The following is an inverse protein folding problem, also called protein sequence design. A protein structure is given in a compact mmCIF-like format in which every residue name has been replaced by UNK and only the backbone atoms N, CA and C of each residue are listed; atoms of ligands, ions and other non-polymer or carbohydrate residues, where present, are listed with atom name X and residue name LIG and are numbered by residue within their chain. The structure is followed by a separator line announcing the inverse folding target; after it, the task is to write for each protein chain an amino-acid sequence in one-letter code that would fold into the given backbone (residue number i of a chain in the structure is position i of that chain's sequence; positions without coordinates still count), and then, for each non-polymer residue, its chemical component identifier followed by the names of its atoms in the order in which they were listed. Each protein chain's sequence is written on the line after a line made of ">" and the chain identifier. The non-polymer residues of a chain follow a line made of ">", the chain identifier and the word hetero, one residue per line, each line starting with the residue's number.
data_IF_107345016433
#
_entry.id   IF_107345016433
#
_cell.length_a   1.000
_cell.length_b   1.000
_cell.length_c   1.000
_cell.angle_alpha   90.00
_cell.angle_beta   90.00
_cell.angle_gamma   90.00
#
_symmetry.space_group_name_H-M   'P 1'
#
loop_
_entity.id
_entity.type
_entity.pdbx_description
1 polymer ?
#
# COMPACT_ATOMS: atom_id res chain seq x y z
N UNK A 1 16.28 -38.04 10.52
CA UNK A 1 15.92 -37.64 9.40
C UNK A 1 14.91 -36.93 9.60
N UNK A 2 14.22 -37.09 9.99
CA UNK A 2 12.63 -36.50 10.46
C UNK A 2 12.49 -34.65 10.65
N UNK A 3 13.60 -34.72 12.02
CA UNK A 3 13.65 -32.88 12.15
C UNK A 3 14.36 -32.38 11.00
N UNK A 4 15.29 -32.71 10.07
CA UNK A 4 15.62 -31.94 9.00
C UNK A 4 14.83 -31.72 8.21
N UNK A 5 13.89 -32.43 7.78
CA UNK A 5 12.61 -32.44 6.76
C UNK A 5 12.16 -31.72 7.24
N UNK A 6 11.20 -31.66 8.55
CA UNK A 6 10.35 -30.57 9.32
C UNK A 6 10.51 -29.36 9.24
N UNK A 7 11.99 -29.06 9.70
CA UNK A 7 12.75 -27.63 9.73
C UNK A 7 12.96 -27.25 8.31
N UNK A 8 13.48 -27.92 7.57
CA UNK A 8 13.64 -27.11 6.01
C UNK A 8 12.51 -26.47 6.07
N UNK A 9 11.06 -27.75 5.62
CA UNK A 9 9.77 -27.32 5.33
C UNK A 9 9.15 -25.96 6.24
N UNK A 10 9.33 -25.52 7.47
CA UNK A 10 8.64 -24.99 8.28
C UNK A 10 10.16 -23.51 7.34
N UNK A 11 11.04 -23.69 7.41
CA UNK A 11 11.92 -22.38 6.92
C UNK A 11 11.44 -21.77 5.61
N UNK A 12 10.91 -23.29 4.37
CA UNK A 12 10.56 -22.47 3.39
C UNK A 12 9.23 -22.33 3.65
N UNK A 13 8.60 -22.61 4.59
CA UNK A 13 6.87 -21.56 4.49
C UNK A 13 7.29 -20.50 4.82
N UNK A 14 8.37 -20.11 5.81
CA UNK A 14 8.50 -18.63 6.50
C UNK A 14 8.62 -17.80 5.01
N UNK A 15 10.01 -18.57 4.61
CA UNK A 15 10.49 -17.33 3.58
C UNK A 15 9.33 -17.18 2.15
N UNK A 16 8.25 -17.77 2.12
CA UNK A 16 7.02 -17.83 1.15
C UNK A 16 5.94 -17.04 1.74
N UNK A 17 5.92 -16.79 3.37
CA UNK A 17 5.33 -16.29 3.99
C UNK A 17 5.62 -14.72 3.72
N UNK A 18 6.50 -14.57 3.85
CA UNK A 18 7.34 -13.12 4.13
C UNK A 18 7.64 -12.26 2.44
N UNK A 19 7.88 -13.35 1.49
CA UNK A 19 7.33 -12.97 -0.03
C UNK A 19 5.83 -12.56 -0.50
N UNK A 20 5.32 -13.49 0.37
CA UNK A 20 3.66 -12.89 0.16
C UNK A 20 3.12 -11.16 0.98
N UNK A 21 4.00 -11.30 1.99
CA UNK A 21 3.48 -9.95 2.94
C UNK A 21 3.97 -9.17 2.43
N UNK A 22 5.14 -9.37 1.33
CA UNK A 22 6.07 -8.15 0.45
C UNK A 22 4.88 -7.89 -0.62
N UNK A 23 4.57 -8.62 -1.05
CA UNK A 23 4.30 -8.61 -2.46
C UNK A 23 2.30 -7.65 -2.05
N UNK A 24 1.73 -8.50 -0.98
CA UNK A 24 0.57 -7.98 -0.60
C UNK A 24 1.17 -6.53 -0.02
N UNK A 25 1.80 -6.33 0.65
CA UNK A 25 2.13 -4.68 1.25
C UNK A 25 2.54 -3.64 -0.15
N UNK A 26 2.98 -3.85 -1.19
CA UNK A 26 3.59 -3.63 -2.56
C UNK A 26 1.79 -2.83 -3.36
N UNK A 27 1.11 -4.08 -3.41
CA UNK A 27 -0.44 -3.92 -3.87
C UNK A 27 -1.55 -2.77 -2.60
N UNK A 28 -1.30 -3.09 -1.56
CA UNK A 28 -1.78 -1.67 -0.62
C UNK A 28 -1.31 -0.59 -0.94
N UNK A 29 -0.25 -0.45 -1.00
CA UNK A 29 0.43 0.63 -1.42
C UNK A 29 -0.06 1.31 -2.39
N UNK A 30 -0.02 0.54 -3.37
CA UNK A 30 -0.38 0.87 -5.30
C UNK A 30 -2.08 1.41 -5.03
N UNK A 31 -3.05 -0.02 -4.31
CA UNK A 31 -4.46 0.61 -4.10
C UNK A 31 -4.58 2.27 -3.30
N UNK A 32 -4.02 2.31 -2.50
CA UNK A 32 -4.12 3.32 -1.47
C UNK A 32 -3.84 4.47 -2.45
N UNK A 33 -2.76 4.81 -3.76
CA UNK A 33 -2.33 5.90 -3.91
C UNK A 33 -3.12 5.81 -5.83
N UNK A 34 -3.98 4.70 -5.83
CA UNK A 34 -4.81 5.00 -6.87
C UNK A 34 -5.89 5.28 -6.18
N UNK A 35 -6.82 4.74 -5.28
CA UNK A 35 -7.51 5.37 -4.48
C UNK A 35 -7.63 6.57 -4.29
N UNK A 36 -6.36 7.60 -3.84
CA UNK A 36 -6.22 8.92 -3.97
C UNK A 36 -6.51 9.62 -4.76
N UNK A 37 -5.80 9.23 -5.57
CA UNK A 37 -5.72 9.83 -7.75
C UNK A 37 -6.95 10.05 -7.70
N UNK A 38 -8.20 8.68 -7.83
CA UNK A 38 -9.62 8.97 -7.81
C UNK A 38 -10.23 9.66 -7.38
N UNK A 39 -10.34 9.81 -5.82
CA UNK A 39 -10.73 11.30 -5.00
C UNK A 39 -9.94 12.20 -5.43
N UNK A 40 -8.76 12.86 -5.80
CA UNK A 40 -8.35 14.08 -6.61
C UNK A 40 -9.13 14.14 -7.80
N UNK A 41 -9.26 12.84 -8.83
CA UNK A 41 -10.22 13.00 -9.95
C UNK A 41 -11.52 13.91 -9.78
N UNK A 42 -12.14 13.16 -8.29
CA UNK A 42 -13.48 13.34 -7.98
C UNK A 42 -13.26 14.95 -7.56
N UNK A 43 -12.49 15.50 -7.80
CA UNK A 43 -12.23 17.00 -6.88
C UNK A 43 -12.43 17.03 -5.38
N UNK A 44 -12.52 16.30 -4.86
CA UNK A 44 -12.41 16.18 -3.32
C UNK A 44 -11.74 16.86 -2.55
N UNK A 45 -11.42 18.11 -1.50
CA UNK A 45 -10.43 18.72 -0.97
C UNK A 45 -9.86 17.59 -0.41
N UNK A 46 -8.15 18.37 -0.61
CA UNK A 46 -6.85 17.35 0.04
C UNK A 46 -7.23 17.14 1.72
N UNK A 47 -7.77 17.93 2.60
CA UNK A 47 -8.33 17.67 3.62
C UNK A 47 -8.96 16.51 4.23
N UNK A 48 -10.32 16.63 3.01
CA UNK A 48 -11.16 15.48 3.38
C UNK A 48 -10.43 13.78 2.06
N UNK A 49 -9.47 13.93 1.57
CA UNK A 49 -8.61 12.92 1.22
C UNK A 49 -7.82 12.24 2.32
N UNK A 50 -7.16 13.25 3.06
CA UNK A 50 -6.07 12.72 4.16
C UNK A 50 -6.84 12.14 5.43
N UNK A 51 -8.02 12.78 5.65
CA UNK A 51 -8.60 12.39 6.77
C UNK A 51 -9.80 10.61 6.01
N UNK A 52 -10.16 10.66 4.77
CA UNK A 52 -10.14 9.27 4.65
C UNK A 52 -9.10 8.56 4.46
N UNK A 53 -8.17 8.69 3.77
CA UNK A 53 -6.98 8.06 4.12
C UNK A 53 -6.95 7.43 5.65
N UNK A 54 -6.34 8.28 6.75
CA UNK A 54 -6.61 8.36 7.93
C UNK A 54 -7.41 6.83 8.47
N UNK A 55 -8.77 7.78 8.14
CA UNK A 55 -9.62 6.53 8.35
C UNK A 55 -9.86 5.51 7.79
N UNK A 56 -9.86 5.47 6.52
CA UNK A 56 -10.50 3.94 6.27
C UNK A 56 -9.00 3.32 6.15
N UNK A 57 -7.54 3.55 6.30
CA UNK A 57 -6.36 3.18 5.65
C UNK A 57 -5.61 2.78 7.36
N UNK A 58 -6.05 3.57 7.87
CA UNK A 58 -5.32 3.38 9.33
C UNK A 58 -3.52 4.23 9.34
N UNK A 59 -3.32 4.97 8.12
CA UNK A 59 -2.50 5.00 7.60
C UNK A 59 -2.10 6.48 8.94
N UNK A 60 -0.83 6.97 9.23
CA UNK A 60 -0.52 8.26 9.74
C UNK A 60 -0.62 9.43 8.99
N UNK A 61 -0.92 10.50 9.40
CA UNK A 61 -1.39 11.68 8.89
C UNK A 61 0.47 12.07 7.99
N UNK A 62 1.19 11.56 8.28
CA UNK A 62 2.45 12.64 7.68
C UNK A 62 2.33 11.04 6.85
N UNK A 63 2.03 9.66 6.87
CA UNK A 63 1.99 8.61 5.40
C UNK A 63 1.00 9.30 4.18
N UNK A 64 0.10 9.70 4.96
CA UNK A 64 -1.55 10.17 4.05
C UNK A 64 -1.42 11.53 3.30
N UNK A 65 -0.49 12.08 3.46
CA UNK A 65 0.17 13.47 2.85
C UNK A 65 1.50 12.51 2.35
N UNK A 66 2.04 11.83 2.02
CA UNK A 66 3.10 10.97 1.20
C UNK A 66 2.52 10.39 -0.34
N UNK A 67 1.52 9.84 0.23
CA UNK A 67 0.64 9.12 -0.72
C UNK A 67 -0.49 9.71 -1.53
N UNK A 68 -1.01 11.37 -0.85
CA UNK A 68 -1.35 12.24 -1.82
C UNK A 68 -0.59 12.68 -2.66
N UNK A 69 1.12 13.04 -2.05
CA UNK A 69 1.86 13.54 -3.00
C UNK A 69 2.21 13.01 -4.04
N UNK A 70 2.47 11.43 -3.94
CA UNK A 70 2.59 10.54 -5.04
C UNK A 70 1.29 10.47 -5.73
N UNK A 71 0.14 10.50 -4.95
CA UNK A 71 -1.23 10.67 -6.28
C UNK A 71 -1.08 11.69 -7.14
N UNK A 72 -1.10 12.99 -6.37
CA UNK A 72 -0.59 14.00 -7.40
C UNK A 72 0.33 13.72 -8.78
N UNK A 73 1.77 13.49 -8.19
CA UNK A 73 2.39 13.20 -9.16
C UNK A 73 2.45 12.27 -10.57
N UNK A 74 1.48 10.84 -10.24
CA UNK A 74 1.15 10.16 -10.96
C UNK A 74 0.13 10.73 -12.06
N UNK A 75 -1.04 10.93 -11.16
CA UNK A 75 -1.98 12.00 -11.94
C UNK A 75 -1.54 12.98 -12.84
N UNK A 76 -0.40 13.53 -12.70
CA UNK A 76 0.23 14.82 -13.21
C UNK A 76 1.48 13.98 -14.64
N UNK A 77 2.00 12.47 -14.54
CA UNK A 77 2.25 12.18 -15.77
C UNK A 77 0.77 11.31 -16.67
N UNK A 78 -0.20 11.33 -15.82
CA UNK A 78 -0.87 10.60 -16.68
C UNK A 78 -1.84 11.46 -18.05
N UNK A 79 -1.48 12.94 -17.58
CA UNK A 79 -2.51 13.73 -18.38
C UNK A 79 -1.73 14.65 -19.61
N UNK A 80 0.31 14.35 -19.48
CA UNK A 80 0.26 14.57 -20.45
C UNK A 80 1.25 13.49 -21.53
#
# INVERSE_FOLDING_TARGET
>A
MANFLEKFQSDNRVARQEMIDKEVAIAKEEYIVKAAAALLEAKVKEDKIKELLFKYWDLRPSDAALFLQKAKDTHLEEQK
#
